data_IF_169354919863
#
_entry.id   IF_169354919863
#
_cell.length_a   1.000
_cell.length_b   1.000
_cell.length_c   1.000
_cell.angle_alpha   90.00
_cell.angle_beta   90.00
_cell.angle_gamma   90.00
#
_symmetry.space_group_name_H-M   'P 1'
#
loop_
_entity.id
_entity.type
_entity.pdbx_description
1 polymer ?
#
# COMPACT_ATOMS: atom_id res chain seq x y z
N UNK A 1 13.28 -17.49 -8.10
CA UNK A 1 13.16 -16.18 -8.95
C UNK A 1 11.70 -15.96 -8.57
N UNK A 2 11.06 -16.80 -9.38
CA UNK A 2 9.05 -16.59 -9.70
C UNK A 2 8.46 -15.69 -8.20
N UNK A 3 8.71 -16.65 -6.99
CA UNK A 3 8.41 -16.62 -5.53
C UNK A 3 8.68 -14.56 -5.33
N UNK A 4 9.76 -14.17 -5.55
CA UNK A 4 10.18 -13.18 -5.59
C UNK A 4 9.89 -11.73 -6.51
N UNK A 5 9.49 -12.35 -7.56
CA UNK A 5 9.03 -11.36 -8.72
C UNK A 5 7.85 -11.43 -8.34
N UNK A 6 6.89 -12.41 -7.85
CA UNK A 6 5.18 -11.95 -7.48
C UNK A 6 5.14 -11.69 -5.63
N UNK A 7 6.13 -11.56 -5.16
CA UNK A 7 6.07 -10.84 -4.24
C UNK A 7 6.68 -9.26 -3.71
N UNK A 8 7.45 -9.13 -5.07
CA UNK A 8 7.95 -7.37 -5.49
C UNK A 8 6.83 -6.68 -6.45
N UNK A 9 6.33 -7.74 -6.54
CA UNK A 9 5.20 -6.83 -7.99
C UNK A 9 4.33 -6.72 -6.89
N UNK A 10 3.45 -7.74 -6.23
CA UNK A 10 2.47 -7.66 -5.27
C UNK A 10 2.88 -6.00 -4.78
N UNK A 11 3.92 -5.99 -3.72
CA UNK A 11 4.03 -5.07 -2.66
C UNK A 11 4.39 -3.63 -3.61
N UNK A 12 5.12 -3.33 -4.68
CA UNK A 12 5.36 -2.49 -5.76
C UNK A 12 3.07 -2.03 -6.32
N UNK A 13 2.87 -3.13 -6.55
CA UNK A 13 1.38 -2.31 -7.16
C UNK A 13 0.22 -1.72 -5.73
N UNK A 14 0.62 -2.16 -4.51
CA UNK A 14 0.08 -1.92 -3.70
C UNK A 14 0.09 -0.46 -3.16
N UNK A 15 1.36 -0.20 -2.91
CA UNK A 15 2.42 0.67 -2.92
C UNK A 15 2.27 2.16 -3.44
N UNK A 16 1.67 1.71 -5.11
CA UNK A 16 1.25 2.61 -6.31
C UNK A 16 -0.21 3.08 -5.58
N UNK A 17 -0.88 1.84 -5.12
CA UNK A 17 -2.39 2.73 -5.25
C UNK A 17 -2.39 2.93 -3.73
N UNK A 18 -2.07 2.73 -2.58
CA UNK A 18 -2.41 3.18 -1.09
C UNK A 18 -2.01 4.23 -0.98
N UNK A 19 -1.04 4.11 -1.40
CA UNK A 19 -0.12 5.42 -0.99
C UNK A 19 -0.64 6.90 -1.62
N UNK A 20 -0.99 7.13 -2.24
CA UNK A 20 -1.47 7.90 -3.37
C UNK A 20 -2.71 8.37 -2.85
N UNK A 21 -3.26 7.21 -2.12
CA UNK A 21 -4.76 7.61 -1.46
C UNK A 21 -4.54 8.17 -0.09
N UNK A 22 -3.57 7.33 0.87
CA UNK A 22 -3.24 8.14 2.34
C UNK A 22 -3.00 9.66 2.12
N UNK A 23 -1.77 9.58 0.57
CA UNK A 23 -1.14 11.13 0.68
C UNK A 23 -2.58 12.19 0.46
N UNK A 24 -3.58 11.59 -0.53
CA UNK A 24 -4.98 12.77 -0.51
C UNK A 24 -5.24 13.12 0.68
N UNK A 25 -5.29 12.30 1.39
CA UNK A 25 -6.68 12.85 2.71
C UNK A 25 -5.35 13.44 4.30
N UNK A 26 -4.28 13.46 4.16
CA UNK A 26 -3.29 13.95 4.64
C UNK A 26 -1.97 13.99 4.06
N UNK A 27 -1.66 15.43 3.62
CA UNK A 27 -0.24 15.60 2.44
C UNK A 27 0.82 16.67 3.77
N UNK A 28 0.16 16.75 5.03
CA UNK A 28 0.76 17.62 5.93
C UNK A 28 1.96 17.32 6.37
N UNK A 29 2.60 15.85 6.44
CA UNK A 29 3.51 15.26 7.11
C UNK A 29 4.37 14.71 6.68
N UNK A 30 5.43 14.81 6.25
CA UNK A 30 6.97 14.11 5.37
C UNK A 30 6.54 12.10 6.35
N UNK A 31 6.80 12.75 7.94
CA UNK A 31 7.10 11.44 8.87
C UNK A 31 5.19 10.85 8.78
N UNK A 32 4.53 11.65 8.75
CA UNK A 32 3.20 10.14 8.62
C UNK A 32 3.25 9.27 7.09
N UNK A 33 3.81 9.86 6.21
CA UNK A 33 3.78 9.20 5.00
C UNK A 33 4.92 8.04 4.74
N UNK A 34 5.80 8.14 5.77
CA UNK A 34 7.62 7.85 5.72
C UNK A 34 6.69 6.03 6.45
N UNK A 35 5.54 6.38 7.91
CA UNK A 35 4.77 5.76 8.77
C UNK A 35 4.23 4.50 7.73
N UNK A 36 3.37 5.37 6.81
CA UNK A 36 2.57 4.84 5.28
C UNK A 36 3.07 3.99 4.51
N UNK A 37 4.17 4.28 4.23
CA UNK A 37 5.04 3.32 3.55
C UNK A 37 5.63 1.88 4.51
N UNK A 38 6.94 2.55 5.16
CA UNK A 38 6.81 1.49 5.85
C UNK A 38 5.87 0.17 6.53
N UNK A 39 4.77 0.92 7.02
CA UNK A 39 3.56 -0.04 7.18
C UNK A 39 2.88 -0.85 6.19
N UNK A 40 3.08 -0.50 5.35
CA UNK A 40 2.54 -0.86 3.79
C UNK A 40 3.36 -1.81 3.78
N UNK A 41 4.61 -1.47 3.12
CA UNK A 41 6.00 -2.88 3.23
C UNK A 41 5.73 -4.11 3.96
N UNK A 42 5.98 -3.42 5.28
CA UNK A 42 5.88 -4.20 6.61
C UNK A 42 4.56 -5.64 6.44
N UNK A 43 3.50 -4.42 6.30
CA UNK A 43 2.13 -5.54 6.65
C UNK A 43 1.72 -6.42 5.22
N UNK A 44 1.96 -5.72 4.21
CA UNK A 44 1.99 -6.48 2.81
C UNK A 44 2.73 -7.43 2.04
N UNK A 45 4.05 -7.46 2.91
CA UNK A 45 5.07 -8.66 2.96
C UNK A 45 4.64 -9.66 3.74
N UNK A 46 4.53 -9.26 4.41
CA UNK A 46 4.16 -10.40 5.44
C UNK A 46 2.89 -11.03 5.03
N UNK A 47 1.84 -10.38 4.93
CA UNK A 47 0.39 -11.13 4.73
C UNK A 47 1.01 -11.50 3.24
N UNK A 48 1.46 -11.26 2.23
CA UNK A 48 1.63 -12.13 1.07
C UNK A 48 2.80 -13.35 1.38
N UNK A 49 3.54 -13.15 1.78
CA UNK A 49 4.26 -14.94 3.02
C UNK A 49 3.48 -15.23 3.42
N UNK A 50 2.10 -15.10 4.12
CA UNK A 50 2.08 -16.15 5.03
C UNK A 50 0.81 -16.81 3.71
N UNK A 51 0.06 -15.64 2.86
CA UNK A 51 -0.59 -15.84 2.08
C UNK A 51 -0.43 -16.94 1.07
N UNK A 52 1.29 -17.09 0.79
CA UNK A 52 1.95 -17.92 -0.31
C UNK A 52 1.99 -18.89 0.17
N UNK A 53 2.69 -19.85 1.94
CA UNK A 53 3.44 -20.28 2.52
C UNK A 53 2.67 -21.01 3.35
N UNK A 54 1.21 -20.29 4.04
CA UNK A 54 0.55 -21.02 4.99
C UNK A 54 -0.82 -21.68 4.53
N UNK A 55 -1.01 -20.60 3.93
CA UNK A 55 -2.70 -20.50 3.37
C UNK A 55 -3.18 -20.87 2.15
N UNK A 56 -2.27 -21.46 1.30
CA UNK A 56 -2.51 -21.57 -0.17
C UNK A 56 -3.91 -21.98 -0.38
N UNK A 57 -4.01 -23.45 0.39
CA UNK A 57 -5.42 -23.97 -0.09
C UNK A 57 -7.08 -22.98 0.32
N UNK A 58 -6.41 -22.20 1.54
CA UNK A 58 -7.77 -21.47 1.48
C UNK A 58 -7.77 -19.56 1.19
N UNK A 59 -6.48 -19.38 0.06
CA UNK A 59 -6.12 -18.01 -0.15
C UNK A 59 -7.31 -17.13 -0.48
N UNK A 60 -8.37 -17.08 -0.61
CA UNK A 60 -9.09 -16.10 -1.16
C UNK A 60 -9.99 -15.73 0.64
N UNK A 61 -10.00 -16.48 1.46
CA UNK A 61 -10.76 -16.37 2.59
C UNK A 61 -9.52 -15.87 3.63
N UNK A 62 -8.16 -16.37 3.63
CA UNK A 62 -7.06 -15.79 4.31
C UNK A 62 -7.05 -14.45 3.70
N UNK A 63 -6.88 -14.19 2.56
CA UNK A 63 -6.67 -12.74 2.04
C UNK A 63 -7.85 -12.08 2.63
N UNK A 64 -9.17 -12.29 2.59
CA UNK A 64 -9.62 -11.12 3.18
C UNK A 64 -10.15 -11.34 4.58
N UNK A 65 -9.51 -12.00 5.23
CA UNK A 65 -9.83 -12.12 6.65
C UNK A 65 -7.93 -11.27 7.62
N UNK A 66 -7.49 -11.23 7.03
CA UNK A 66 -6.27 -10.31 6.92
C UNK A 66 -6.09 -9.32 6.20
N UNK A 67 -6.10 -9.03 5.31
CA UNK A 67 -7.16 -7.39 4.87
C UNK A 67 -7.63 -6.66 6.06
N UNK A 68 -8.68 -7.60 6.91
CA UNK A 68 -9.45 -6.90 7.73
C UNK A 68 -8.35 -6.57 9.24
N UNK A 69 -7.51 -7.38 9.04
CA UNK A 69 -6.56 -7.50 10.45
C UNK A 69 -5.59 -5.92 9.91
N UNK A 70 -5.34 -6.00 8.67
CA UNK A 70 -4.43 -4.87 8.24
C UNK A 70 -4.64 -3.62 8.20
N UNK A 71 -5.88 -4.14 7.69
CA UNK A 71 -6.84 -2.22 8.14
C UNK A 71 -7.20 -2.15 9.74
N UNK A 72 -7.05 -2.53 10.43
CA UNK A 72 -7.10 -2.83 11.95
C UNK A 72 -6.26 -1.81 12.51
N UNK A 73 -4.77 -2.78 12.37
CA UNK A 73 -3.28 -2.24 12.52
C UNK A 73 -2.86 -0.89 11.80
N UNK A 74 -3.28 -0.46 10.49
CA UNK A 74 -3.15 0.44 9.98
C UNK A 74 -3.57 1.55 10.38
N UNK A 75 -5.45 1.55 10.42
CA UNK A 75 -6.22 2.09 11.22
C UNK A 75 -5.92 3.07 12.75
N UNK A 76 -5.29 1.61 13.34
CA UNK A 76 -4.71 2.28 14.83
C UNK A 76 -3.04 2.56 14.71
N UNK A 77 -2.48 2.47 14.16
CA UNK A 77 -0.88 3.07 13.51
C UNK A 77 -1.55 4.81 13.53
N UNK A 78 -2.26 4.82 12.41
CA UNK A 78 -2.60 6.54 11.81
C UNK A 78 -3.41 7.14 12.75
N UNK A 79 -4.37 6.01 13.94
CA UNK A 79 -4.77 6.98 15.07
C UNK A 79 -4.12 7.63 16.25
N UNK A 80 -2.89 7.39 16.24
CA UNK A 80 -2.02 8.77 16.61
C UNK A 80 -1.17 9.83 16.15
N UNK A 81 -1.37 10.02 14.86
CA UNK A 81 -1.38 11.31 14.47
C UNK A 81 -2.37 12.10 14.64
N UNK A 82 -1.98 13.26 15.33
CA UNK A 82 -3.12 14.56 16.01
C UNK A 82 -4.11 14.58 14.72
N UNK A 83 -3.65 14.96 13.50
CA UNK A 83 -4.31 15.31 12.32
C UNK A 83 -5.65 14.80 11.93
N UNK A 84 -5.40 13.45 12.29
CA UNK A 84 -6.39 12.88 11.45
C UNK A 84 -7.16 11.53 12.12
N UNK A 85 -6.91 11.79 13.53
CA UNK A 85 -7.45 10.47 14.43
C UNK A 85 -8.27 9.53 14.20
N UNK A 86 -9.53 10.26 14.19
CA UNK A 86 -10.88 9.71 13.67
C UNK A 86 -11.28 8.74 12.36
N UNK A 87 -10.28 9.78 11.47
CA UNK A 87 -10.12 9.73 9.75
C UNK A 87 -9.40 8.02 9.18
N UNK A 88 -8.58 8.07 10.49
CA UNK A 88 -7.39 6.79 10.53
C UNK A 88 -8.06 5.58 9.62
N UNK A 89 -8.95 5.35 10.47
CA UNK A 89 -9.83 4.07 10.34
C UNK A 89 -10.09 3.91 8.46
N UNK A 90 -11.76 5.27 9.05
CA UNK A 90 -11.87 5.15 7.21
C UNK A 90 -10.98 5.56 6.11
N UNK A 91 -9.77 6.27 6.44
CA UNK A 91 -8.65 6.16 5.11
C UNK A 91 -8.35 4.78 4.92
N UNK A 92 -7.84 4.28 6.11
CA UNK A 92 -7.20 2.82 5.88
C UNK A 92 -8.36 1.64 5.30
N UNK A 93 -9.28 1.59 5.99
CA UNK A 93 -10.27 1.06 4.78
C UNK A 93 -10.52 1.06 3.66
N UNK A 94 -10.31 2.60 3.08
CA UNK A 94 -10.53 2.69 2.06
C UNK A 94 -9.85 2.91 0.85
N UNK A 95 -8.15 2.72 1.15
CA UNK A 95 -7.24 2.40 0.72
C UNK A 95 -7.38 1.28 0.41
N UNK A 96 -7.56 0.12 1.60
CA UNK A 96 -7.26 -1.25 1.67
C UNK A 96 -8.38 -1.90 0.78
N UNK A 97 -9.46 -1.31 1.29
CA UNK A 97 -11.01 -2.16 0.45
C UNK A 97 -10.31 -1.32 -1.62
N UNK A 98 -9.87 -0.52 -1.90
CA UNK A 98 -8.92 -0.52 -3.46
C UNK A 98 -8.23 -0.95 -3.62
N UNK A 99 -6.91 -0.96 -3.41
CA UNK A 99 -6.35 -1.78 -2.99
C UNK A 99 -6.34 -3.67 -3.13
N UNK A 100 -7.62 -3.97 -2.34
CA UNK A 100 -7.69 -5.58 -2.62
C UNK A 100 -8.37 -5.53 -3.48
N UNK A 101 -9.42 -4.45 -4.19
CA UNK A 101 -10.69 -4.69 -5.55
C UNK A 101 -9.82 -4.76 -6.91
N UNK A 102 -8.78 -3.66 -6.96
CA UNK A 102 -7.40 -3.87 -7.71
C UNK A 102 -6.99 -5.38 -7.95
N UNK A 103 -6.33 -5.58 -6.48
CA UNK A 103 -5.43 -6.75 -6.35
C UNK A 103 -6.55 -7.68 -7.08
N UNK A 104 -8.00 -8.55 -6.80
CA UNK A 104 -8.15 -9.30 -7.03
C UNK A 104 -8.47 -9.43 -8.27
N UNK A 105 -8.93 -8.27 -8.99
CA UNK A 105 -8.80 -7.96 -10.40
C UNK A 105 -7.81 -8.74 -11.06
N UNK A 106 -6.05 -7.66 -10.67
CA UNK A 106 -5.35 -8.67 -10.83
C UNK A 106 -4.95 -10.29 -10.96
N UNK A 107 -5.38 -10.52 -10.07
CA UNK A 107 -5.28 -12.04 -10.13
C UNK A 107 -6.61 -12.76 -10.68
N UNK A 108 -7.49 -12.23 -11.00
CA UNK A 108 -8.83 -13.23 -11.68
C UNK A 108 -8.29 -12.91 -13.00
N UNK A 109 -7.15 -12.04 -13.67
CA UNK A 109 -6.63 -12.30 -14.83
C UNK A 109 -5.16 -13.01 -15.28
N UNK A 110 -4.71 -13.01 -13.95
CA UNK A 110 -3.34 -13.23 -13.61
C UNK A 110 -2.24 -12.32 -14.46
N UNK A 111 -2.28 -11.01 -14.14
CA UNK A 111 -1.46 -9.99 -14.96
C UNK A 111 -0.21 -9.79 -14.07
N UNK A 112 -0.19 -10.34 -13.12
CA UNK A 112 1.16 -10.05 -12.64
C UNK A 112 2.60 -11.10 -12.70
N UNK A 113 1.20 -12.68 -13.08
CA UNK A 113 1.81 -14.02 -13.39
C UNK A 113 2.38 -14.02 -15.06
N UNK A 114 1.33 -13.17 -16.00
CA UNK A 114 1.39 -13.95 -17.02
C UNK A 114 2.24 -12.51 -18.17
N UNK A 115 2.41 -11.56 -17.37
CA UNK A 115 2.96 -10.55 -17.70
C UNK A 115 4.10 -9.46 -16.85
N UNK A 116 5.10 -10.55 -16.38
CA UNK A 116 5.65 -9.60 -15.11
C UNK A 116 6.74 -9.08 -15.50
N UNK A 117 7.66 -9.11 -16.67
CA UNK A 117 7.87 -8.08 -17.02
C UNK A 117 7.63 -6.22 -17.76
N UNK A 118 6.38 -6.90 -18.52
CA UNK A 118 5.25 -5.59 -18.90
C UNK A 118 4.93 -4.67 -17.15
N UNK A 119 4.70 -5.61 -16.99
CA UNK A 119 4.31 -4.88 -15.15
C UNK A 119 5.47 -4.40 -14.21
N UNK A 120 6.88 -5.01 -14.30
CA UNK A 120 7.69 -4.08 -13.86
C UNK A 120 7.96 -3.07 -14.61
N UNK A 121 8.06 -2.83 -16.04
CA UNK A 121 8.38 -1.82 -16.57
C UNK A 121 7.41 -0.55 -16.62
N UNK A 122 6.02 -1.07 -15.93
CA UNK A 122 4.82 -0.38 -15.75
C UNK A 122 5.12 0.64 -14.17
N UNK A 123 4.80 -0.18 -13.36
CA UNK A 123 4.81 -0.26 -11.94
C UNK A 123 6.38 0.53 -11.13
N UNK A 124 7.66 0.28 -11.85
CA UNK A 124 8.33 0.93 -11.00
C UNK A 124 8.72 2.25 -11.36
N UNK A 125 8.35 3.16 -12.81
CA UNK A 125 8.43 4.58 -13.10
C UNK A 125 7.27 5.17 -12.13
N UNK A 126 6.21 4.22 -12.51
CA UNK A 126 5.11 5.23 -11.71
C UNK A 126 5.26 5.29 -10.21
N UNK A 127 5.74 4.40 -9.83
CA UNK A 127 6.20 4.24 -7.72
C UNK A 127 7.41 5.37 -8.09
N UNK A 128 8.31 5.40 -9.03
CA UNK A 128 9.48 6.68 -8.55
C UNK A 128 8.62 7.69 -8.85
N UNK A 129 8.21 8.01 -9.72
CA UNK A 129 7.05 9.57 -10.30
C UNK A 129 6.30 9.76 -9.49
N UNK A 130 5.35 8.98 -8.49
CA UNK A 130 4.57 8.90 -7.42
C UNK A 130 5.46 10.01 -5.99
N UNK A 131 6.43 8.70 -5.82
CA UNK A 131 7.33 8.92 -4.67
C UNK A 131 7.74 10.27 -4.75
N UNK A 132 8.26 10.60 -6.29
CA UNK A 132 9.06 11.75 -6.06
C UNK A 132 8.27 12.55 -5.83
N UNK A 133 6.94 13.04 -6.87
CA UNK A 133 6.25 14.02 -6.58
C UNK A 133 5.61 14.25 -5.16
N UNK A 134 5.05 13.01 -4.39
CA UNK A 134 4.74 13.08 -3.11
C UNK A 134 5.95 13.91 -2.23
N UNK A 135 7.59 13.38 -2.00
CA UNK A 135 8.25 13.97 -1.56
C UNK A 135 8.46 15.21 -1.66
N UNK A 136 8.46 15.47 -2.65
CA UNK A 136 8.87 17.06 -3.31
C UNK A 136 7.56 18.25 -2.56
N UNK A 137 5.88 17.69 -2.93
CA UNK A 137 5.01 18.65 -2.58
C UNK A 137 5.01 18.63 -0.77
N UNK A 138 5.92 17.72 0.11
CA UNK A 138 5.98 17.03 1.42
C UNK A 138 6.79 18.21 1.83
N UNK A 139 8.27 18.55 1.23
CA UNK A 139 9.27 19.15 1.59
C UNK A 139 8.91 20.81 1.52
N UNK A 140 8.09 21.23 -0.04
CA UNK A 140 7.65 22.30 -0.41
C UNK A 140 6.71 23.10 0.63
N UNK A 141 5.60 22.06 0.90
CA UNK A 141 4.58 22.35 2.09
C UNK A 141 5.26 22.46 3.95
N UNK A 142 6.05 21.88 4.25
CA UNK A 142 7.34 22.00 5.39
C UNK A 142 7.72 23.75 5.09
N UNK A 143 8.56 24.12 3.90
CA UNK A 143 9.06 24.93 4.22
C UNK A 143 8.38 26.44 4.62
N UNK A 144 6.91 26.36 3.60
CA UNK A 144 5.92 26.94 4.14
C UNK A 144 5.53 27.55 4.88
N UNK A 145 5.82 26.80 5.73
CA UNK A 145 4.84 26.66 7.58
C UNK A 145 6.14 27.50 8.34
N UNK A 146 7.35 27.41 7.85
CA UNK A 146 8.53 27.91 8.53
C UNK A 146 8.96 29.16 8.77
N UNK A 147 8.06 29.73 7.10
CA UNK A 147 8.30 31.15 6.95
C UNK A 147 6.98 31.77 7.60
#
# INVERSE_FOLDING_TARGET
MEIFFALFLSLLLTLVIEVPLYFIFNRKSLNYLLVIYAMNIALNLVMNLLLVYVFTYRYIVALAIMEVIVVLIEGFAIFWFKNIRYKGFLIALGANSVSLGIGLLFNQFHLLARFPIIMMILLVPLFLIEFAFIFVKCMNDTKQKEK
#
